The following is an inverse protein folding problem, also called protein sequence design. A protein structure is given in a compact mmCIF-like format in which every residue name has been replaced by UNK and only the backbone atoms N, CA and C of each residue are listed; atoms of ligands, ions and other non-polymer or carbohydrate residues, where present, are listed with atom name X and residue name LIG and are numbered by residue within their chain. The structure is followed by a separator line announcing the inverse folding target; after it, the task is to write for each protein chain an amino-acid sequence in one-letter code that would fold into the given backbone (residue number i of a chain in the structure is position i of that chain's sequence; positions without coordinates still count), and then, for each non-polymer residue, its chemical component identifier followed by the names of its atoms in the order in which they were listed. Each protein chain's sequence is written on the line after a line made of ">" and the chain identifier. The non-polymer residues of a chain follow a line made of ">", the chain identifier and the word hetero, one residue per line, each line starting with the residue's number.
data_IF_859153158714
#
_entry.id   IF_859153158714
#
_cell.length_a   1.000
_cell.length_b   1.000
_cell.length_c   1.000
_cell.angle_alpha   90.00
_cell.angle_beta   90.00
_cell.angle_gamma   90.00
#
_symmetry.space_group_name_H-M   'P 1'
#
loop_
_entity.id
_entity.type
_entity.pdbx_description
1 polymer ?
#
# COMPACT_ATOMS: atom_id res chain seq x y z
N UNK A 1 -13.95 -5.42 12.63
CA UNK A 1 -13.20 -5.29 12.02
C UNK A 1 -12.09 -6.01 13.01
N UNK A 2 -11.49 -6.91 13.00
CA UNK A 2 -10.53 -7.10 14.15
C UNK A 2 -9.23 -6.59 13.23
N UNK A 3 -7.98 -5.96 13.78
CA UNK A 3 -6.66 -5.24 13.13
C UNK A 3 -5.62 -5.66 14.73
N UNK A 4 -4.51 -6.08 14.49
CA UNK A 4 -3.66 -6.85 15.84
C UNK A 4 -2.53 -5.96 14.57
N UNK A 5 -1.36 -5.86 15.64
CA UNK A 5 -0.22 -5.32 15.20
C UNK A 5 0.72 -6.66 15.26
N UNK A 6 1.38 -7.11 14.29
CA UNK A 6 1.96 -7.77 14.02
C UNK A 6 3.71 -7.71 13.62
N UNK A 7 4.78 -9.16 14.06
CA UNK A 7 5.96 -8.35 14.13
C UNK A 7 6.54 -8.89 13.21
N UNK A 8 7.81 -8.40 12.86
CA UNK A 8 8.49 -8.78 11.72
C UNK A 8 9.23 -9.82 11.89
N UNK A 9 8.93 -10.83 10.64
CA UNK A 9 9.61 -11.95 10.76
C UNK A 9 10.88 -11.90 9.85
N UNK A 10 10.92 -10.91 8.73
CA UNK A 10 11.86 -10.46 7.84
C UNK A 10 11.64 -11.57 6.52
N UNK A 11 11.90 -11.79 5.38
CA UNK A 11 11.78 -12.01 4.41
C UNK A 11 12.09 -13.91 4.09
N UNK A 12 12.15 -14.67 5.04
CA UNK A 12 12.58 -16.06 4.74
C UNK A 12 11.27 -17.20 4.87
N UNK A 13 10.72 -17.75 4.18
CA UNK A 13 9.91 -18.69 4.29
C UNK A 13 10.54 -19.95 4.70
N UNK A 14 11.16 -20.58 4.34
CA UNK A 14 11.87 -21.78 4.76
C UNK A 14 11.71 -21.94 6.18
N UNK A 15 10.86 -22.69 7.28
CA UNK A 15 11.18 -23.19 8.38
C UNK A 15 11.39 -21.96 9.29
N UNK A 16 10.77 -20.78 8.80
CA UNK A 16 10.88 -19.29 9.58
C UNK A 16 10.30 -19.40 10.89
N UNK A 17 9.56 -20.39 11.26
CA UNK A 17 8.68 -20.24 12.45
C UNK A 17 9.09 -21.72 13.74
N UNK A 18 10.13 -22.42 12.93
CA UNK A 18 10.22 -23.27 13.68
C UNK A 18 11.38 -22.80 14.68
N UNK A 19 10.76 -23.46 15.88
CA UNK A 19 11.34 -23.21 17.19
C UNK A 19 12.41 -24.22 17.51
N UNK A 20 13.38 -24.25 18.32
CA UNK A 20 14.44 -24.67 18.85
C UNK A 20 13.90 -26.04 19.66
N UNK A 21 12.87 -25.58 20.44
CA UNK A 21 12.14 -27.06 20.73
C UNK A 21 11.18 -27.97 19.96
N UNK A 22 11.34 -27.83 18.36
CA UNK A 22 10.47 -28.28 17.56
C UNK A 22 11.59 -29.26 16.78
N UNK A 23 12.65 -29.41 17.17
CA UNK A 23 13.73 -30.28 16.40
C UNK A 23 13.83 -31.28 17.38
N UNK A 24 13.98 -32.82 17.11
CA UNK A 24 14.18 -33.85 17.94
C UNK A 24 15.06 -33.67 18.71
N UNK A 25 16.34 -32.70 18.70
CA UNK A 25 17.04 -32.30 19.44
C UNK A 25 17.42 -30.77 19.79
N UNK A 26 17.50 -30.14 20.99
CA UNK A 26 17.60 -29.19 21.14
C UNK A 26 19.33 -28.68 21.12
N UNK A 27 19.76 -29.27 20.99
CA UNK A 27 21.24 -28.93 20.56
C UNK A 27 21.69 -29.50 19.30
N UNK A 28 21.01 -29.67 18.26
CA UNK A 28 20.95 -29.99 16.86
C UNK A 28 21.43 -28.41 16.36
N UNK A 29 22.86 -28.46 15.68
CA UNK A 29 23.34 -27.53 15.32
C UNK A 29 22.88 -26.90 13.81
N UNK A 30 21.92 -28.53 13.36
CA UNK A 30 20.98 -27.74 12.02
C UNK A 30 19.89 -27.20 11.94
N UNK A 31 19.47 -27.32 13.54
CA UNK A 31 18.00 -26.28 13.67
C UNK A 31 18.82 -25.01 13.81
N UNK A 32 20.01 -24.85 14.78
CA UNK A 32 20.29 -23.56 14.62
C UNK A 32 20.44 -22.55 13.27
N UNK A 33 21.49 -23.53 12.23
CA UNK A 33 22.00 -23.05 10.90
C UNK A 33 20.50 -22.67 10.24
N UNK A 34 19.72 -23.32 10.06
CA UNK A 34 18.71 -23.04 9.58
C UNK A 34 17.94 -21.66 9.70
N UNK A 35 17.49 -21.95 11.52
CA UNK A 35 16.89 -21.02 11.94
C UNK A 35 17.67 -19.52 12.10
N UNK A 36 19.47 -19.59 11.95
CA UNK A 36 20.16 -18.56 11.62
C UNK A 36 20.21 -17.85 9.85
N UNK A 37 20.43 -19.16 9.19
CA UNK A 37 19.26 -18.55 7.57
C UNK A 37 18.33 -18.10 7.57
N UNK A 38 17.27 -18.33 8.00
CA UNK A 38 16.04 -17.61 7.01
C UNK A 38 15.19 -16.92 8.34
N UNK A 39 15.70 -17.07 9.37
CA UNK A 39 14.77 -15.63 10.35
C UNK A 39 16.08 -14.46 10.17
N UNK A 40 15.36 -13.88 9.16
CA UNK A 40 15.89 -12.36 9.16
C UNK A 40 15.68 -10.85 9.70
N UNK A 41 14.13 -11.38 10.00
CA UNK A 41 13.47 -10.37 10.84
C UNK A 41 14.07 -9.47 12.05
N UNK A 42 13.26 -8.64 12.60
CA UNK A 42 13.17 -7.89 13.75
C UNK A 42 13.33 -9.01 15.14
N UNK A 43 12.31 -10.06 14.79
CA UNK A 43 11.32 -10.71 15.68
C UNK A 43 11.80 -12.65 15.13
N UNK A 44 12.06 -13.02 15.93
CA UNK A 44 12.77 -14.40 15.77
C UNK A 44 11.91 -15.37 16.60
N UNK A 45 10.93 -16.35 16.60
CA UNK A 45 10.88 -17.51 17.28
C UNK A 45 12.03 -18.11 18.31
N UNK A 46 12.01 -17.87 19.47
CA UNK A 46 12.83 -18.36 20.07
C UNK A 46 13.90 -17.75 20.71
N UNK A 47 14.52 -16.77 19.69
CA UNK A 47 15.34 -16.31 19.75
C UNK A 47 15.76 -14.84 20.46
N UNK A 48 16.64 -14.45 21.40
CA UNK A 48 17.08 -13.00 22.18
C UNK A 48 18.32 -12.49 21.26
N UNK A 49 17.23 -11.17 20.79
CA UNK A 49 17.82 -10.08 20.36
C UNK A 49 17.97 -8.71 21.15
N UNK A 50 18.72 -7.96 20.92
CA UNK A 50 19.20 -7.17 21.36
C UNK A 50 19.33 -5.87 19.90
N UNK A 51 19.05 -4.97 20.90
CA UNK A 51 19.54 -3.48 19.29
C UNK A 51 20.61 -3.56 18.56
N UNK A 52 21.58 -3.61 19.44
CA UNK A 52 22.93 -3.83 18.93
C UNK A 52 23.01 -4.80 17.62
N UNK A 53 22.37 -6.07 17.35
CA UNK A 53 21.94 -6.56 16.74
C UNK A 53 21.29 -6.70 15.10
N UNK A 54 20.99 -4.93 15.26
CA UNK A 54 20.16 -4.63 14.22
C UNK A 54 20.75 -3.74 13.26
N UNK A 55 22.00 -4.33 13.03
CA UNK A 55 23.04 -3.91 12.04
C UNK A 55 22.80 -3.00 10.50
N UNK A 56 20.99 -3.14 10.34
CA UNK A 56 21.06 -2.07 9.03
C UNK A 56 20.48 -0.90 9.81
N UNK A 57 20.51 -0.69 11.25
CA UNK A 57 19.83 0.43 11.92
C UNK A 57 18.29 0.37 12.34
N UNK A 58 18.05 0.98 13.36
CA UNK A 58 16.68 1.06 13.73
C UNK A 58 16.27 1.81 13.29
N UNK A 59 16.61 2.96 12.86
CA UNK A 59 15.18 3.52 12.04
C UNK A 59 15.30 2.82 10.19
N UNK A 60 15.91 2.17 10.04
CA UNK A 60 15.69 1.96 8.92
C UNK A 60 15.33 -0.08 8.66
N UNK A 61 14.92 -0.57 9.77
CA UNK A 61 14.28 -1.70 10.08
C UNK A 61 13.32 -2.05 10.38
N UNK A 62 12.13 -2.60 9.69
CA UNK A 62 10.67 -3.05 10.75
C UNK A 62 10.84 -4.07 11.55
N UNK A 63 10.02 -3.24 12.51
CA UNK A 63 9.51 -3.93 13.93
C UNK A 63 8.30 -4.63 13.79
N UNK A 64 6.91 -3.88 13.42
CA UNK A 64 5.59 -4.00 14.01
C UNK A 64 4.81 -3.62 12.55
N UNK A 65 4.17 -4.07 12.36
CA UNK A 65 2.80 -3.53 11.38
C UNK A 65 1.44 -3.99 11.63
N UNK A 66 0.47 -3.05 10.83
CA UNK A 66 -1.15 -3.36 11.03
C UNK A 66 -1.18 -4.69 10.61
N UNK A 67 -2.19 -5.76 10.89
CA UNK A 67 -2.63 -6.78 9.82
C UNK A 67 -4.13 -6.98 10.31
N UNK A 68 -5.17 -7.13 9.30
CA UNK A 68 -6.31 -7.33 9.46
C UNK A 68 -6.23 -8.69 10.21
N UNK A 69 -6.57 -9.36 11.02
CA UNK A 69 -6.94 -11.11 11.46
C UNK A 69 -8.47 -11.27 11.03
N UNK A 70 -9.43 -10.89 10.23
CA UNK A 70 -10.63 -11.18 9.54
C UNK A 70 -10.82 -10.76 8.79
N UNK A 71 -11.32 -11.75 7.78
CA UNK A 71 -11.55 -10.79 6.51
C UNK A 71 -10.46 -11.16 5.15
N UNK A 72 -8.95 -11.80 5.71
CA UNK A 72 -8.12 -12.12 4.71
C UNK A 72 -7.61 -13.52 4.78
N UNK A 73 -8.39 -14.37 3.88
CA UNK A 73 -8.41 -15.68 3.88
C UNK A 73 -6.78 -16.05 3.61
N UNK A 74 -6.50 -17.04 4.36
CA UNK A 74 -4.99 -17.83 4.37
C UNK A 74 -5.19 -19.12 3.73
N UNK A 75 -4.44 -19.11 2.31
CA UNK A 75 -4.54 -20.54 1.39
C UNK A 75 -3.65 -21.44 2.41
N UNK A 76 -3.82 -22.78 2.53
CA UNK A 76 -2.93 -23.65 2.97
C UNK A 76 -2.57 -24.79 2.33
N UNK A 77 -1.39 -25.54 2.60
CA UNK A 77 -0.96 -26.58 1.37
C UNK A 77 -0.22 -26.27 0.28
N UNK A 78 0.60 -25.04 0.37
CA UNK A 78 0.57 -24.50 -0.68
C UNK A 78 1.92 -24.97 -1.00
N UNK A 79 2.52 -26.18 -1.44
CA UNK A 79 3.82 -26.68 -2.43
C UNK A 79 4.46 -25.78 -2.52
N UNK A 80 6.18 -25.70 -2.04
CA UNK A 80 7.23 -24.76 -2.71
C UNK A 80 6.93 -22.88 -3.19
N UNK A 81 6.68 -22.84 -1.57
CA UNK A 81 6.50 -21.64 -1.55
C UNK A 81 7.75 -20.91 -1.00
N UNK A 82 8.61 -21.57 -0.61
CA UNK A 82 10.23 -21.10 -0.27
C UNK A 82 10.83 -20.87 -1.34
N UNK A 83 10.57 -21.53 -2.69
CA UNK A 83 11.11 -21.36 -3.36
C UNK A 83 10.39 -20.69 -4.76
N UNK A 84 9.18 -20.53 -4.40
CA UNK A 84 8.46 -19.46 -5.61
C UNK A 84 7.23 -19.28 -4.74
N UNK A 85 7.26 -17.93 -4.08
CA UNK A 85 6.62 -17.08 -2.89
C UNK A 85 5.61 -16.77 -4.00
N UNK A 86 5.31 -16.45 -4.78
CA UNK A 86 4.45 -15.94 -5.50
C UNK A 86 3.04 -17.10 -5.93
N UNK A 87 3.42 -18.04 -5.56
CA UNK A 87 2.26 -19.17 -5.43
C UNK A 87 1.12 -18.89 -4.12
N UNK A 88 1.98 -18.07 -3.34
CA UNK A 88 1.19 -17.62 -2.19
C UNK A 88 -0.48 -16.66 -2.83
N UNK A 89 -0.47 -16.21 -4.10
CA UNK A 89 -1.04 -15.30 -4.53
C UNK A 89 -2.23 -16.61 -6.06
N UNK A 90 -1.51 -17.19 -6.39
CA UNK A 90 -2.11 -18.27 -7.59
C UNK A 90 -3.54 -18.90 -6.21
N UNK A 91 -2.94 -19.42 -5.24
CA UNK A 91 -3.16 -20.16 -3.81
C UNK A 91 -4.59 -19.73 -3.67
N UNK A 92 -4.69 -18.51 -4.15
CA UNK A 92 -6.09 -17.62 -3.41
C UNK A 92 -7.44 -17.86 -4.56
N UNK A 93 -6.94 -18.41 -5.75
CA UNK A 93 -8.04 -19.47 -6.79
C UNK A 93 -8.11 -20.70 -6.25
N UNK A 94 -7.83 -21.65 -5.34
CA UNK A 94 -8.27 -22.59 -4.81
C UNK A 94 -9.02 -22.38 -3.91
N UNK A 95 -9.35 -23.70 -3.63
CA UNK A 95 -10.21 -23.87 -2.09
C UNK A 95 -10.11 -24.13 -0.63
N UNK A 96 -8.37 -24.40 -0.74
CA UNK A 96 -7.81 -24.76 0.19
C UNK A 96 -7.47 -23.49 1.29
N UNK A 97 -8.41 -23.16 2.50
CA UNK A 97 -7.64 -22.10 3.12
C UNK A 97 -8.31 -22.85 4.33
N UNK A 98 -7.38 -21.49 5.82
CA UNK A 98 -7.29 -21.95 6.52
C UNK A 98 -9.25 -21.66 7.49
N UNK A 99 -9.49 -22.74 8.46
CA UNK A 99 -10.91 -21.96 8.42
C UNK A 99 -10.96 -20.29 9.66
N UNK A 100 -9.57 -19.95 9.61
CA UNK A 100 -9.64 -18.83 10.63
C UNK A 100 -8.93 -17.55 10.47
N UNK A 101 -8.65 -17.53 8.91
CA UNK A 101 -7.84 -16.65 8.12
C UNK A 101 -6.95 -16.59 8.97
N UNK A 102 -6.58 -15.38 9.73
CA UNK A 102 -5.31 -15.46 10.34
C UNK A 102 -4.73 -15.88 11.95
N UNK A 103 -6.03 -15.77 12.01
CA UNK A 103 -6.66 -16.69 14.13
C UNK A 103 -5.55 -15.32 14.69
N UNK A 104 -6.05 -15.11 16.04
CA UNK A 104 -6.41 -14.10 16.68
C UNK A 104 -5.44 -14.74 17.99
N UNK A 105 -4.56 -15.58 17.86
CA UNK A 105 -3.97 -16.10 19.13
C UNK A 105 -2.32 -15.34 19.23
N UNK A 106 -2.67 -14.78 20.61
CA UNK A 106 -1.29 -13.59 21.03
C UNK A 106 -0.37 -14.90 21.41
N UNK A 107 -0.82 -15.89 22.42
CA UNK A 107 0.34 -16.77 23.06
C UNK A 107 0.71 -17.97 22.12
N UNK A 108 0.21 -17.99 21.66
CA UNK A 108 0.64 -19.01 20.71
C UNK A 108 2.10 -18.57 19.97
N UNK A 109 1.98 -17.80 19.26
CA UNK A 109 2.92 -17.25 18.58
C UNK A 109 3.21 -17.35 17.05
N UNK A 110 2.01 -18.64 16.76
CA UNK A 110 2.23 -18.55 15.03
C UNK A 110 2.36 -17.09 14.20
N UNK A 111 3.19 -17.91 13.09
CA UNK A 111 3.00 -16.90 12.15
C UNK A 111 2.44 -16.02 11.62
N UNK A 112 1.56 -16.77 11.14
CA UNK A 112 -0.12 -16.66 10.51
C UNK A 112 -1.01 -15.88 11.62
N UNK A 113 -0.48 -16.21 12.98
CA UNK A 113 -1.83 -14.77 13.65
C UNK A 113 -0.80 -13.99 14.08
N UNK A 114 0.75 -14.20 14.42
CA UNK A 114 1.61 -12.92 15.30
C UNK A 114 2.02 -12.22 14.59
N UNK A 115 2.73 -12.86 13.16
CA UNK A 115 3.80 -12.29 12.71
C UNK A 115 3.30 -11.82 11.28
N UNK A 116 4.22 -10.82 10.67
CA UNK A 116 4.46 -10.62 9.00
C UNK A 116 5.53 -10.63 8.45
N UNK A 117 5.44 -11.22 7.29
CA UNK A 117 6.97 -11.27 6.50
C UNK A 117 7.48 -10.23 5.21
N UNK A 118 8.26 -9.39 4.51
CA UNK A 118 8.14 -8.70 3.75
C UNK A 118 8.79 -9.19 2.59
N UNK A 119 7.94 -9.75 1.97
CA UNK A 119 8.16 -10.75 0.79
C UNK A 119 7.08 -10.12 -0.40
N UNK A 120 6.40 -9.97 -0.02
CA UNK A 120 4.65 -9.94 -0.65
C UNK A 120 4.66 -8.53 0.05
N UNK A 121 4.52 -7.39 -1.42
CA UNK A 121 3.79 -5.88 -0.67
C UNK A 121 2.40 -6.06 0.66
N UNK A 122 2.08 -4.92 0.89
CA UNK A 122 1.38 -4.93 1.86
C UNK A 122 -0.24 -5.60 1.13
N UNK A 123 -0.87 -5.79 2.07
CA UNK A 123 -2.40 -5.92 1.60
C UNK A 123 -2.05 -7.01 0.52
N UNK A 124 -1.60 -7.80 0.10
CA UNK A 124 -1.06 -8.82 -0.57
C UNK A 124 -1.52 -10.11 -0.05
N UNK A 125 -2.38 -11.25 -0.96
CA UNK A 125 -2.53 -12.65 -0.55
C UNK A 125 -1.35 -13.29 0.80
N UNK A 126 -1.93 -14.30 1.57
CA UNK A 126 -0.83 -14.89 2.19
C UNK A 126 -1.13 -16.27 1.84
N UNK A 127 -0.29 -17.35 2.31
CA UNK A 127 -0.51 -18.47 2.57
C UNK A 127 0.56 -19.64 3.40
N UNK A 128 0.25 -20.23 3.73
CA UNK A 128 1.57 -21.70 4.49
C UNK A 128 1.48 -22.32 3.59
N UNK A 129 2.65 -23.29 3.77
CA UNK A 129 3.05 -24.28 3.25
C UNK A 129 2.57 -25.53 3.20
N UNK A 130 2.66 -26.54 2.56
CA UNK A 130 2.52 -28.24 2.79
C UNK A 130 3.45 -28.58 4.40
N UNK A 131 4.57 -28.29 4.44
CA UNK A 131 4.92 -28.12 5.96
C UNK A 131 3.86 -27.09 6.94
N UNK A 132 2.98 -27.01 6.50
CA UNK A 132 2.07 -25.81 7.77
C UNK A 132 2.60 -24.34 7.90
N UNK A 133 1.88 -24.25 9.58
CA UNK A 133 2.64 -22.97 9.65
C UNK A 133 4.03 -22.91 9.67
N UNK A 134 4.44 -23.52 9.72
CA UNK A 134 6.29 -23.69 9.92
C UNK A 134 7.33 -23.00 8.82
N UNK A 135 6.30 -22.64 7.42
CA UNK A 135 7.06 -22.32 6.25
C UNK A 135 5.65 -21.29 5.75
N UNK A 136 5.44 -20.20 5.39
CA UNK A 136 4.52 -19.45 5.30
C UNK A 136 5.24 -18.45 4.81
N UNK A 137 4.21 -17.33 3.80
CA UNK A 137 4.14 -15.85 3.33
C UNK A 137 3.11 -15.24 3.85
N UNK A 138 3.66 -14.28 4.54
CA UNK A 138 2.06 -13.58 5.35
C UNK A 138 2.41 -12.15 5.38
N UNK A 139 1.53 -11.72 4.51
CA UNK A 139 1.62 -10.40 4.24
C UNK A 139 1.18 -8.91 5.07
N UNK A 140 1.98 -7.73 5.58
CA UNK A 140 0.95 -6.92 6.01
C UNK A 140 -0.14 -7.07 5.96
N UNK A 141 -1.12 -5.88 6.68
CA UNK A 141 -2.29 -5.37 5.91
C UNK A 141 -2.81 -4.47 6.87
N UNK A 142 -4.27 -3.46 6.20
CA UNK A 142 -4.90 -2.60 6.98
C UNK A 142 -5.93 -2.85 6.81
N UNK A 143 -7.26 -2.21 7.62
CA UNK A 143 -8.40 -1.88 7.08
C UNK A 143 -8.01 -0.50 6.59
N UNK A 144 -7.01 0.68 7.09
CA UNK A 144 -6.95 1.84 5.87
C UNK A 144 -6.09 1.35 4.85
N UNK A 145 -7.03 1.46 3.72
CA UNK A 145 -6.72 0.68 2.28
C UNK A 145 -5.63 1.40 1.72
N UNK A 146 -5.23 0.54 0.85
CA UNK A 146 -4.27 1.02 0.14
C UNK A 146 -2.56 1.14 0.79
N UNK A 147 -2.46 0.47 1.96
CA UNK A 147 -1.38 0.00 2.52
C UNK A 147 -1.38 -0.31 3.94
N UNK A 148 -0.37 0.00 4.36
CA UNK A 148 -0.52 -0.23 6.25
C UNK A 148 0.79 0.67 7.10
N UNK A 149 -0.24 0.91 8.43
CA UNK A 149 0.93 1.11 8.91
C UNK A 149 2.07 0.33 9.88
N UNK A 150 3.42 0.70 9.52
CA UNK A 150 4.09 0.33 10.54
C UNK A 150 4.50 1.10 11.46
N UNK A 151 5.69 0.48 12.48
CA UNK A 151 6.42 0.84 12.95
C UNK A 151 7.93 0.80 12.73
N UNK A 152 8.71 1.23 12.60
CA UNK A 152 10.46 1.12 12.55
C UNK A 152 11.11 0.50 14.08
N UNK A 153 12.34 -0.09 14.42
CA UNK A 153 13.23 -0.11 15.26
C UNK A 153 13.24 0.80 16.02
N UNK A 154 13.46 2.26 15.97
CA UNK A 154 13.35 3.90 16.80
C UNK A 154 11.81 4.14 16.92
N UNK A 155 11.04 3.67 16.50
CA UNK A 155 9.94 3.89 17.28
C UNK A 155 9.04 4.70 15.75
N UNK A 156 9.75 5.49 15.15
CA UNK A 156 9.13 5.60 14.08
C UNK A 156 7.71 5.11 13.20
N UNK A 157 6.33 5.85 13.30
CA UNK A 157 5.44 4.97 12.79
C UNK A 157 5.65 6.06 11.41
N UNK A 158 5.13 4.72 10.45
CA UNK A 158 5.00 5.51 8.68
C UNK A 158 4.09 4.48 8.29
N UNK A 159 3.16 5.33 7.35
CA UNK A 159 2.28 4.74 6.45
C UNK A 159 3.10 4.17 4.96
N UNK A 160 2.59 3.02 4.63
CA UNK A 160 3.81 2.43 3.64
C UNK A 160 2.51 1.80 2.46
N UNK A 161 2.47 2.19 1.14
CA UNK A 161 1.62 1.42 0.39
C UNK A 161 2.09 -0.04 -0.07
N UNK A 162 0.86 -0.07 -0.71
CA UNK A 162 0.68 -1.23 -1.25
C UNK A 162 1.42 -1.13 -2.58
N UNK A 163 1.82 -0.49 -2.60
CA UNK A 163 2.28 -0.17 -4.32
C UNK A 163 3.85 -0.20 -3.86
N UNK A 164 4.08 -0.36 -2.87
CA UNK A 164 5.85 -0.41 -2.29
C UNK A 164 7.04 -1.37 -3.37
N UNK A 165 7.42 -0.57 -3.31
CA UNK A 165 9.34 -1.89 -4.46
C UNK A 165 8.79 -3.45 -3.14
N UNK A 166 8.55 -4.07 -3.63
CA UNK A 166 8.50 -5.62 -3.42
C UNK A 166 9.25 -6.29 -4.29
N UNK A 167 10.15 -6.16 -5.15
CA UNK A 167 11.33 -7.11 -5.77
C UNK A 167 10.78 -8.07 -7.02
N UNK A 168 11.05 -8.78 -7.16
CA UNK A 168 10.21 -10.53 -7.76
C UNK A 168 9.98 -11.59 -6.62
N UNK A 169 8.20 -11.81 -6.68
CA UNK A 169 7.84 -12.73 -5.84
C UNK A 169 7.92 -14.12 -6.43
N UNK A 170 8.33 -14.10 -7.61
CA UNK A 170 8.84 -15.49 -8.08
C UNK A 170 10.44 -15.56 -7.20
N UNK A 171 11.11 -15.16 -6.67
CA UNK A 171 12.44 -15.72 -6.41
C UNK A 171 12.67 -15.94 -5.05
N UNK A 172 13.27 -17.53 -5.13
CA UNK A 172 13.49 -18.17 -3.90
C UNK A 172 13.76 -17.49 -3.19
N UNK A 173 13.58 -17.85 -1.56
CA UNK A 173 13.81 -16.94 -0.44
C UNK A 173 14.80 -17.15 0.24
N UNK A 174 15.40 -16.28 0.96
CA UNK A 174 16.64 -17.13 1.74
C UNK A 174 16.45 -17.71 2.80
N UNK A 175 17.33 -18.72 2.44
CA UNK A 175 17.20 -19.89 3.40
C UNK A 175 18.79 -20.81 3.42
N UNK A 176 18.82 -22.07 4.30
CA UNK A 176 20.05 -23.15 3.93
C UNK A 176 18.75 -23.86 3.27
N UNK A 177 19.59 -24.48 2.00
CA UNK A 177 19.14 -25.61 1.57
C UNK A 177 19.87 -26.89 1.48
N UNK A 178 19.66 -27.57 2.03
CA UNK A 178 20.42 -28.39 2.79
C UNK A 178 20.50 -29.60 1.73
N UNK A 179 19.65 -30.04 1.38
CA UNK A 179 19.08 -30.80 -0.04
C UNK A 179 20.20 -30.50 -1.39
N UNK A 180 20.80 -29.45 -1.55
CA UNK A 180 21.36 -28.81 -2.78
C UNK A 180 20.31 -28.83 -3.66
N UNK A 181 19.53 -28.59 -3.54
CA UNK A 181 17.91 -28.59 -4.19
C UNK A 181 17.93 -27.25 -5.16
N UNK A 182 18.64 -26.25 -4.99
CA UNK A 182 19.13 -24.94 -5.82
C UNK A 182 17.61 -23.99 -5.08
N UNK A 183 16.83 -24.88 -4.27
CA UNK A 183 15.37 -24.39 -4.05
C UNK A 183 15.60 -22.93 -3.10
N UNK A 184 16.38 -22.36 -2.76
CA UNK A 184 16.54 -21.42 -1.45
C UNK A 184 17.98 -20.39 -2.28
N UNK A 185 17.43 -19.42 -1.44
CA UNK A 185 18.88 -18.28 -1.69
C UNK A 185 19.99 -18.51 -0.41
N UNK A 186 21.38 -18.58 -1.20
CA UNK A 186 22.06 -18.76 0.55
C UNK A 186 22.20 -17.90 0.95
N UNK A 187 22.39 -18.31 2.32
CA UNK A 187 22.69 -17.38 3.51
C UNK A 187 23.46 -16.06 3.57
N UNK A 188 23.03 -14.78 3.85
CA UNK A 188 23.89 -13.50 3.71
C UNK A 188 23.61 -12.87 2.13
N UNK A 189 22.68 -13.71 0.93
CA UNK A 189 22.19 -13.23 -0.12
C UNK A 189 21.21 -11.69 0.00
N UNK A 190 21.03 -10.98 -0.45
CA UNK A 190 20.23 -9.75 -0.89
C UNK A 190 18.82 -9.92 -0.54
N UNK A 191 17.84 -9.28 0.13
CA UNK A 191 16.48 -10.07 0.08
C UNK A 191 16.66 -9.70 -1.77
N UNK A 192 15.71 -10.85 -1.81
CA UNK A 192 15.12 -10.45 -3.46
C UNK A 192 13.76 -9.50 -3.36
N UNK A 193 12.99 -9.04 -2.41
CA UNK A 193 11.95 -8.61 -2.23
C UNK A 193 11.95 -6.74 -2.57
N UNK A 194 13.08 -6.22 -2.93
CA UNK A 194 13.27 -5.15 -3.18
C UNK A 194 13.29 -4.09 -2.08
N UNK A 195 12.94 -2.85 -1.91
CA UNK A 195 12.94 -1.73 -0.67
C UNK A 195 12.10 -2.50 0.20
N UNK A 196 10.99 -3.20 0.07
CA UNK A 196 10.11 -4.13 1.00
C UNK A 196 10.95 -4.58 2.09
N UNK A 197 11.57 -6.14 1.11
CA UNK A 197 12.28 -6.91 1.55
C UNK A 197 13.38 -6.28 2.06
N UNK A 198 14.05 -5.23 1.97
CA UNK A 198 15.47 -4.90 2.76
C UNK A 198 14.95 -4.34 3.88
N UNK A 199 13.88 -3.51 4.03
CA UNK A 199 13.08 -2.62 5.62
C UNK A 199 13.12 -4.03 6.64
N UNK A 200 12.50 -4.97 5.81
CA UNK A 200 12.44 -6.11 6.67
C UNK A 200 13.37 -7.00 7.17
N UNK A 201 14.25 -7.00 6.99
CA UNK A 201 16.10 -7.29 7.46
C UNK A 201 16.49 -6.71 8.07
N UNK A 202 17.24 -7.61 9.62
CA UNK A 202 17.98 -6.25 10.84
C UNK A 202 19.36 -6.37 10.32
N UNK A 203 19.65 -7.24 9.55
CA UNK A 203 21.64 -7.66 9.65
C UNK A 203 21.65 -7.75 7.68
N UNK A 204 21.08 -7.52 6.86
CA UNK A 204 21.65 -7.23 5.49
C UNK A 204 22.22 -6.35 4.44
N UNK A 205 22.42 -5.39 5.70
CA UNK A 205 23.19 -4.20 5.22
C UNK A 205 23.47 -3.84 3.91
N UNK A 206 21.90 -3.77 3.04
CA UNK A 206 21.23 -3.66 1.97
C UNK A 206 21.50 -1.89 1.98
N UNK A 207 22.48 -1.49 0.99
CA UNK A 207 22.26 0.03 0.33
C UNK A 207 21.11 0.03 -0.79
N UNK A 208 20.17 0.94 -0.71
CA UNK A 208 19.30 0.99 -1.93
C UNK A 208 19.80 2.55 -2.39
N UNK A 209 19.76 2.36 -4.25
CA UNK A 209 20.45 3.65 -4.88
C UNK A 209 19.29 3.94 -5.47
N UNK A 210 18.73 4.87 -5.35
CA UNK A 210 17.55 5.39 -6.10
C UNK A 210 18.22 6.42 -7.78
N UNK A 211 17.74 5.60 -8.68
CA UNK A 211 18.69 6.42 -10.05
C UNK A 211 17.60 6.86 -10.44
N UNK A 212 17.48 7.96 -11.01
CA UNK A 212 16.48 8.76 -12.28
C UNK A 212 17.25 8.32 -13.65
N UNK A 213 18.44 8.23 -14.01
CA UNK A 213 18.49 8.04 -15.17
C UNK A 213 18.31 6.90 -15.78
N UNK A 214 17.83 5.96 -15.59
CA UNK A 214 17.26 4.68 -16.45
C UNK A 214 18.55 3.57 -15.81
N UNK A 215 20.42 3.99 -15.01
CA UNK A 215 20.82 3.04 -14.92
C UNK A 215 20.31 1.92 -13.87
N UNK A 216 20.95 0.45 -13.69
CA UNK A 216 20.32 -0.50 -12.63
C UNK A 216 20.25 0.21 -11.42
N UNK A 217 18.89 0.80 -11.24
CA UNK A 217 18.67 1.45 -10.41
C UNK A 217 18.21 -0.33 -8.90
N UNK A 218 18.60 -0.20 -7.46
CA UNK A 218 18.43 -0.99 -6.50
C UNK A 218 17.05 -1.46 -6.49
N UNK A 219 16.06 -0.26 -6.79
CA UNK A 219 14.40 -0.25 -6.57
C UNK A 219 14.09 -0.79 -7.95
N UNK A 220 13.32 -1.74 -7.74
CA UNK A 220 12.59 -2.70 -9.52
C UNK A 220 11.34 -1.90 -9.66
N UNK A 221 10.83 -2.29 -11.13
CA UNK A 221 9.74 -1.17 -11.36
C UNK A 221 8.84 -1.43 -10.39
N UNK A 222 7.72 -0.62 -10.23
CA UNK A 222 6.61 -0.36 -9.97
C UNK A 222 5.76 -1.77 -10.36
N UNK A 223 5.16 -2.48 -9.54
CA UNK A 223 3.87 -3.30 -9.96
C UNK A 223 2.86 -3.01 -10.12
N UNK A 224 2.02 -2.31 -9.80
CA UNK A 224 0.90 -1.54 -9.98
C UNK A 224 1.16 -0.79 -11.18
N UNK A 225 1.20 -1.03 -12.52
CA UNK A 225 1.09 0.07 -13.81
C UNK A 225 -0.21 0.80 -13.43
N UNK A 226 0.22 1.43 -14.18
CA UNK A 226 -1.14 2.53 -14.72
C UNK A 226 -1.69 1.70 -15.65
N UNK A 227 -3.42 1.91 -15.38
CA UNK A 227 -4.37 1.43 -16.08
C UNK A 227 -4.09 2.53 -17.63
N UNK A 228 -4.19 1.61 -18.57
CA UNK A 228 -4.53 2.48 -20.03
C UNK A 228 -5.48 3.84 -19.69
N UNK A 229 -6.25 3.81 -18.82
CA UNK A 229 -7.10 4.95 -18.77
C UNK A 229 -6.26 5.99 -17.59
N UNK A 230 -6.00 5.63 -16.65
CA UNK A 230 -5.35 6.65 -16.03
C UNK A 230 -3.86 6.76 -16.59
N UNK A 231 -3.37 6.17 -17.29
CA UNK A 231 -2.01 6.87 -18.48
C UNK A 231 -2.69 7.79 -19.25
N UNK A 232 -4.35 7.51 -20.21
CA UNK A 232 -4.48 8.72 -20.41
C UNK A 232 -4.92 9.87 -20.20
N UNK A 233 -5.40 9.79 -19.04
CA UNK A 233 -5.56 10.93 -18.13
C UNK A 233 -4.20 11.91 -17.86
N UNK A 234 -3.25 10.91 -17.74
CA UNK A 234 -2.07 11.67 -17.39
C UNK A 234 -1.54 12.33 -18.48
N UNK A 235 -1.30 11.67 -19.49
CA UNK A 235 -0.75 12.23 -21.02
C UNK A 235 -1.72 13.55 -21.18
N UNK A 236 -2.82 13.87 -21.06
CA UNK A 236 -3.65 15.46 -20.81
C UNK A 236 -2.32 16.30 -20.19
N UNK A 237 -1.48 16.01 -19.05
CA UNK A 237 -0.47 16.95 -18.38
C UNK A 237 0.73 17.23 -19.31
N UNK A 238 1.19 18.53 -18.93
CA UNK A 238 2.26 18.57 -20.17
C UNK A 238 3.72 18.26 -19.20
N UNK A 239 4.18 17.28 -20.68
CA UNK A 239 5.47 16.45 -20.12
C UNK A 239 6.50 17.52 -19.91
N UNK A 240 7.21 16.98 -18.68
CA UNK A 240 8.45 17.98 -17.78
C UNK A 240 9.19 16.65 -17.85
N UNK A 241 11.03 17.15 -18.08
CA UNK A 241 12.25 16.80 -17.49
C UNK A 241 12.56 17.45 -16.39
N UNK A 242 12.00 16.12 -15.19
CA UNK A 242 12.63 16.05 -13.42
C UNK A 242 14.31 15.51 -13.73
N UNK A 243 14.31 16.26 -12.42
CA UNK A 243 15.89 16.47 -12.28
C UNK A 243 16.15 16.42 -10.71
N UNK A 244 16.43 14.94 -10.45
CA UNK A 244 17.05 14.63 -9.32
C UNK A 244 17.97 15.67 -8.60
N UNK A 245 18.14 15.62 -7.18
CA UNK A 245 18.95 16.66 -6.41
C UNK A 245 20.35 15.90 -6.44
N UNK A 246 21.22 16.24 -6.45
CA UNK A 246 22.84 15.56 -6.53
C UNK A 246 23.06 15.13 -7.98
N UNK A 247 22.37 15.30 -8.58
CA UNK A 247 22.94 15.13 -9.97
C UNK A 247 22.61 13.40 -10.18
N UNK A 248 21.60 12.98 -9.75
CA UNK A 248 21.42 11.04 -9.71
C UNK A 248 20.57 11.69 -10.81
N UNK A 249 20.61 12.07 -11.72
CA UNK A 249 19.75 11.93 -13.08
C UNK A 249 18.83 12.76 -13.76
N UNK A 250 18.15 12.08 -14.76
CA UNK A 250 16.81 13.10 -15.22
C UNK A 250 16.21 11.96 -15.83
N UNK A 251 14.69 12.55 -15.90
CA UNK A 251 13.74 11.52 -16.14
C UNK A 251 12.42 12.58 -17.10
N UNK A 252 12.34 11.95 -18.03
CA UNK A 252 11.14 12.88 -18.77
C UNK A 252 9.52 11.61 -18.47
N UNK A 253 8.55 12.55 -17.79
CA UNK A 253 7.41 12.62 -17.52
C UNK A 253 6.73 13.26 -17.04
N UNK A 254 4.99 13.09 -16.36
CA UNK A 254 4.00 13.57 -16.08
C UNK A 254 4.30 13.83 -14.76
N UNK A 255 3.70 14.32 -14.07
CA UNK A 255 3.62 14.22 -12.77
C UNK A 255 2.13 13.96 -12.30
N UNK A 256 2.07 13.19 -11.08
CA UNK A 256 0.81 12.69 -11.11
C UNK A 256 0.40 12.58 -9.94
N UNK A 257 1.08 12.62 -8.82
CA UNK A 257 0.24 13.06 -7.54
C UNK A 257 2.12 13.81 -6.82
N UNK A 258 1.57 14.56 -5.41
CA UNK A 258 2.44 14.86 -4.78
C UNK A 258 1.13 14.92 -3.10
N UNK A 259 1.92 13.70 -2.37
CA UNK A 259 1.32 13.95 -1.05
C UNK A 259 1.70 14.86 0.08
N UNK A 260 1.03 15.33 0.88
CA UNK A 260 1.56 16.27 2.09
C UNK A 260 3.04 16.06 2.50
N UNK A 261 3.53 14.39 2.37
CA UNK A 261 4.39 14.48 3.26
C UNK A 261 5.67 14.43 1.92
N UNK A 262 5.15 14.72 1.53
CA UNK A 262 6.35 15.26 -0.01
C UNK A 262 6.70 14.06 -1.28
N UNK A 263 5.79 13.11 -1.13
CA UNK A 263 5.92 11.82 -2.05
C UNK A 263 5.38 12.15 -3.03
N UNK A 264 6.43 12.28 -4.27
CA UNK A 264 6.13 12.64 -5.42
C UNK A 264 5.81 11.16 -6.45
N UNK A 265 5.06 11.05 -7.04
CA UNK A 265 4.51 10.18 -7.95
C UNK A 265 4.75 10.77 -9.73
N UNK A 266 5.56 9.96 -10.76
CA UNK A 266 6.28 10.20 -12.01
C UNK A 266 5.94 9.61 -12.95
N UNK A 267 5.31 9.68 -13.84
CA UNK A 267 5.39 8.66 -14.98
C UNK A 267 6.00 9.03 -16.40
N UNK A 268 6.74 8.08 -17.03
CA UNK A 268 7.47 8.00 -18.41
C UNK A 268 6.48 8.17 -19.18
N UNK A 269 6.66 8.09 -20.54
CA UNK A 269 5.98 7.68 -21.54
C UNK A 269 5.44 6.24 -21.79
N UNK A 270 6.83 5.24 -21.36
CA UNK A 270 6.39 3.73 -21.41
C UNK A 270 5.73 3.43 -20.30
N UNK A 271 5.06 4.38 -19.07
CA UNK A 271 4.15 4.12 -18.00
C UNK A 271 4.89 3.23 -16.78
N UNK A 272 6.06 3.56 -17.54
CA UNK A 272 7.08 3.54 -15.99
C UNK A 272 7.00 4.59 -14.31
N UNK A 273 6.26 3.99 -13.14
CA UNK A 273 5.89 5.16 -12.68
C UNK A 273 7.78 4.90 -11.52
N UNK A 274 7.71 6.40 -10.74
CA UNK A 274 8.97 6.84 -10.17
C UNK A 274 8.27 7.30 -9.45
N UNK A 275 8.44 6.50 -7.79
CA UNK A 275 7.96 7.41 -6.94
C UNK A 275 9.26 8.07 -6.02
N UNK A 276 9.31 9.07 -6.06
CA UNK A 276 10.67 10.24 -5.26
C UNK A 276 10.06 10.99 -4.07
N UNK A 277 10.97 11.74 -3.63
CA UNK A 277 10.37 12.67 -2.24
C UNK A 277 11.01 13.69 -2.99
N UNK A 278 10.21 15.40 -2.57
CA UNK A 278 10.52 16.48 -2.71
C UNK A 278 12.04 16.94 -2.94
N UNK A 279 12.23 16.57 -1.90
CA UNK A 279 13.88 16.50 -1.26
C UNK A 279 15.03 15.92 -2.31
N UNK A 280 14.16 14.86 -3.25
CA UNK A 280 14.95 13.84 -3.88
C UNK A 280 15.31 14.64 -5.60
N UNK A 281 14.51 16.09 -5.42
CA UNK A 281 14.51 16.56 -6.93
C UNK A 281 14.94 17.87 -6.96
N UNK A 282 15.88 18.55 -7.59
CA UNK A 282 16.25 19.82 -8.04
C UNK A 282 14.91 21.26 -6.97
N UNK A 283 15.97 22.25 -6.14
CA UNK A 283 14.88 23.11 -6.02
C UNK A 283 13.58 23.69 -7.08
N UNK A 284 13.72 23.61 -8.53
CA UNK A 284 13.46 23.98 -9.30
C UNK A 284 12.05 23.63 -9.07
N UNK A 285 12.13 22.20 -9.87
CA UNK A 285 11.50 20.83 -9.30
C UNK A 285 10.24 20.21 -8.88
N UNK A 286 11.00 20.70 -7.28
CA UNK A 286 10.18 20.70 -6.17
C UNK A 286 9.40 21.91 -5.95
N UNK A 287 9.78 23.09 -6.52
CA UNK A 287 9.18 24.14 -6.52
C UNK A 287 7.48 24.20 -6.78
N UNK A 288 8.11 23.53 -8.91
CA UNK A 288 7.13 23.55 -9.36
C UNK A 288 5.85 22.76 -9.41
N UNK A 289 6.52 21.98 -8.73
CA UNK A 289 5.53 20.79 -8.14
C UNK A 289 4.30 21.79 -7.21
N UNK A 290 5.25 21.65 -6.12
CA UNK A 290 3.98 22.61 -5.25
C UNK A 290 3.22 23.71 -5.80
N UNK A 291 3.78 24.93 -6.75
CA UNK A 291 3.28 25.61 -7.60
C UNK A 291 2.24 25.16 -8.51
N UNK A 292 1.97 23.88 -9.75
CA UNK A 292 1.03 23.19 -10.02
C UNK A 292 0.23 22.92 -9.28
N UNK A 293 0.46 22.22 -7.60
CA UNK A 293 -0.90 21.71 -7.05
C UNK A 293 -1.66 23.06 -6.50
N UNK A 294 -1.09 24.28 -6.27
CA UNK A 294 -1.47 25.32 -5.67
C UNK A 294 -2.28 25.87 -7.17
N UNK A 295 -1.84 25.72 -8.00
CA UNK A 295 -2.52 26.49 -9.28
C UNK A 295 -3.59 25.24 -9.55
N UNK A 296 -3.68 24.01 -9.07
CA UNK A 296 -4.59 22.98 -8.98
C UNK A 296 -5.70 23.33 -7.99
N UNK A 297 -5.52 23.72 -7.22
CA UNK A 297 -6.54 24.00 -6.14
C UNK A 297 -7.14 25.12 -5.97
N UNK A 298 -6.31 26.20 -6.75
CA UNK A 298 -7.22 27.59 -6.61
C UNK A 298 -8.42 27.69 -7.89
N UNK A 299 -8.10 26.27 -8.72
CA UNK A 299 -8.66 26.16 -10.22
C UNK A 299 -10.35 25.34 -9.76
N UNK A 300 -9.88 24.28 -8.87
CA UNK A 300 -10.71 23.22 -8.29
C UNK A 300 -11.39 24.33 -7.36
N UNK A 301 -10.95 24.98 -6.05
CA UNK A 301 -11.70 25.92 -5.70
C UNK A 301 -13.13 27.02 -6.31
N UNK A 302 -12.38 27.65 -7.70
CA UNK A 302 -12.77 28.67 -8.36
C UNK A 302 -13.98 28.31 -8.73
N UNK A 303 -14.50 26.49 -9.59
CA UNK A 303 -15.29 25.74 -10.06
C UNK A 303 -16.59 25.09 -9.19
N UNK A 304 -16.02 25.27 -7.91
CA UNK A 304 -16.54 24.39 -7.16
C UNK A 304 -18.18 24.48 -6.73
N UNK A 305 -17.83 25.99 -6.28
CA UNK A 305 -19.19 26.70 -6.20
C UNK A 305 -20.38 26.47 -7.24
N UNK A 306 -20.27 27.12 -8.21
CA UNK A 306 -20.94 26.67 -9.10
C UNK A 306 -21.23 25.17 -9.69
N UNK A 307 -20.59 24.20 -9.45
CA UNK A 307 -21.19 22.87 -9.82
C UNK A 307 -21.64 22.60 -7.95
N UNK A 308 -21.65 22.80 -6.99
CA UNK A 308 -22.88 22.24 -5.73
C UNK A 308 -23.59 23.09 -6.10
N UNK A 309 -24.15 24.65 -6.68
CA UNK A 309 -25.35 24.93 -7.19
C UNK A 309 -26.07 24.08 -8.40
N UNK A 310 -25.34 23.48 -9.23
CA UNK A 310 -25.61 22.76 -10.04
C UNK A 310 -26.06 21.55 -9.50
N UNK A 311 -25.45 20.72 -8.78
CA UNK A 311 -25.81 19.51 -8.30
C UNK A 311 -27.11 19.18 -7.46
N UNK A 312 -26.90 21.09 -7.02
CA UNK A 312 -28.48 20.97 -5.69
C UNK A 312 -29.53 21.25 -6.72
N UNK A 313 -29.79 22.29 -7.79
CA UNK A 313 -30.45 22.27 -9.21
C UNK A 313 -30.88 21.25 -9.31
N UNK A 314 -29.94 19.89 -9.83
CA UNK A 314 -30.30 19.24 -10.67
C UNK A 314 -31.35 17.74 -9.78
N UNK A 315 -31.16 17.97 -8.51
CA UNK A 315 -31.24 16.94 -7.48
C UNK A 315 -32.77 17.82 -6.83
N UNK A 316 -32.85 19.01 -6.79
CA UNK A 316 -34.43 19.64 -6.55
C UNK A 316 -35.15 19.45 -7.99
N UNK A 317 -35.09 19.40 -9.18
CA UNK A 317 -35.46 18.88 -10.27
C UNK A 317 -35.88 17.85 -10.22
N UNK A 318 -35.11 16.87 -9.57
CA UNK A 318 -35.33 14.98 -9.93
C UNK A 318 -35.04 14.73 -11.07
N UNK A 319 -33.83 15.41 -11.39
CA UNK A 319 -33.14 15.51 -12.70
C UNK A 319 -32.13 14.07 -12.10
N UNK A 320 -32.77 12.84 -11.74
CA UNK A 320 -31.25 11.73 -11.51
C UNK A 320 -30.17 11.42 -12.54
N UNK A 321 -30.45 11.17 -13.46
CA UNK A 321 -29.86 10.96 -14.83
C UNK A 321 -29.38 11.97 -15.06
N UNK A 322 -29.18 13.09 -15.47
CA UNK A 322 -28.22 14.04 -15.54
C UNK A 322 -26.96 14.37 -14.32
N UNK A 323 -27.68 14.41 -12.73
CA UNK A 323 -26.73 14.03 -11.47
C UNK A 323 -25.74 13.40 -11.95
N UNK A 324 -26.16 11.88 -12.16
CA UNK A 324 -25.43 10.46 -12.30
C UNK A 324 -24.34 11.00 -13.64
N UNK A 325 -24.93 11.43 -14.16
CA UNK A 325 -23.94 11.81 -15.53
C UNK A 325 -22.73 12.54 -15.50
N UNK A 326 -23.12 13.49 -14.73
CA UNK A 326 -22.23 14.65 -14.28
C UNK A 326 -21.67 14.77 -12.82
N UNK A 327 -21.58 14.12 -12.24
CA UNK A 327 -21.41 14.05 -10.70
C UNK A 327 -21.04 12.78 -10.12
N UNK A 328 -21.15 11.79 -10.94
CA UNK A 328 -20.66 10.20 -10.48
C UNK A 328 -20.13 10.10 -11.51
N UNK A 329 -18.62 9.39 -11.23
CA UNK A 329 -17.71 9.08 -12.31
C UNK A 329 -18.06 7.37 -12.35
N UNK A 330 -18.99 7.05 -13.86
CA UNK A 330 -19.12 5.50 -13.99
C UNK A 330 -18.00 5.06 -14.49
N UNK A 331 -17.01 5.69 -14.75
CA UNK A 331 -15.94 4.73 -15.08
C UNK A 331 -15.39 3.77 -14.32
N UNK A 332 -15.47 4.29 -12.56
CA UNK A 332 -15.07 3.90 -11.64
C UNK A 332 -16.04 2.59 -10.89
N UNK A 333 -16.90 3.05 -11.78
CA UNK A 333 -18.02 1.83 -11.05
C UNK A 333 -18.50 0.08 -11.75
N UNK A 334 -18.72 -0.80 -11.87
CA UNK A 334 -19.27 -2.01 -11.98
C UNK A 334 -20.77 -1.50 -12.27
N UNK A 335 -21.71 -2.78 -13.04
CA UNK A 335 -23.18 -2.39 -13.36
C UNK A 335 -23.93 -2.24 -12.14
N UNK A 336 -23.51 -3.06 -10.98
CA UNK A 336 -24.36 -3.49 -10.02
C UNK A 336 -24.35 -2.03 -9.25
N UNK A 337 -22.81 -1.77 -8.75
CA UNK A 337 -21.75 -0.06 -8.18
C UNK A 337 -23.15 0.99 -8.63
N UNK A 338 -23.25 0.83 -9.77
CA UNK A 338 -24.13 2.12 -10.59
C UNK A 338 -25.63 1.65 -10.24
N UNK A 339 -26.14 0.58 -10.08
CA UNK A 339 -26.94 0.65 -9.36
C UNK A 339 -27.38 0.50 -7.73
N UNK A 340 -26.78 0.57 -7.39
CA UNK A 340 -26.61 0.94 -5.62
C UNK A 340 -26.62 2.09 -5.64
N UNK A 341 -25.77 3.45 -6.27
CA UNK A 341 -25.46 4.25 -6.39
C UNK A 341 -26.80 5.25 -6.68
N UNK A 342 -27.10 4.87 -7.91
CA UNK A 342 -28.09 5.47 -8.35
C UNK A 342 -29.44 5.43 -7.56
N UNK A 343 -29.93 4.41 -6.48
CA UNK A 343 -30.64 3.98 -5.56
C UNK A 343 -30.29 5.26 -4.53
N UNK A 344 -29.16 5.06 -4.13
CA UNK A 344 -28.97 6.01 -3.16
C UNK A 344 -29.08 7.43 -3.09
N UNK A 345 -28.97 7.61 -4.40
CA UNK A 345 -28.98 9.36 -4.58
C UNK A 345 -30.31 9.55 -4.75
N UNK A 346 -31.49 8.71 -5.28
CA UNK A 346 -32.97 8.62 -5.16
C UNK A 346 -33.48 8.70 -3.66
N UNK A 347 -32.46 7.56 -2.80
CA UNK A 347 -33.51 7.35 -1.24
C UNK A 347 -32.88 8.79 -0.37
N UNK A 348 -31.66 9.20 -1.01
CA UNK A 348 -30.91 10.19 0.40
C UNK A 348 -30.97 11.31 -0.58
N UNK A 349 -31.75 11.56 -1.53
CA UNK A 349 -31.53 13.15 -2.61
C UNK A 349 -32.32 14.28 -1.25
N UNK A 350 -33.19 14.02 -0.51
CA UNK A 350 -32.45 15.39 0.94
C UNK A 350 -31.63 15.78 1.75
N UNK A 351 -30.97 14.45 1.60
CA UNK A 351 -29.76 15.02 2.53
C UNK A 351 -28.76 15.02 1.94
N UNK A 352 -28.61 14.95 0.39
CA UNK A 352 -27.58 15.16 -0.43
C UNK A 352 -27.92 16.62 -0.94
N UNK A 353 -29.28 17.23 -1.13
CA UNK A 353 -29.48 18.77 -0.81
C UNK A 353 -28.51 19.29 0.17
N UNK A 354 -29.14 19.09 1.33
CA UNK A 354 -28.73 19.73 2.17
C UNK A 354 -27.01 19.68 2.38
N UNK A 355 -26.41 19.11 2.49
CA UNK A 355 -24.79 18.88 2.59
C UNK A 355 -24.39 19.98 0.87
N UNK A 356 -24.96 19.63 -0.05
CA UNK A 356 -24.33 21.09 -1.17
C UNK A 356 -24.71 21.86 -0.46
N UNK A 357 -25.94 22.60 0.27
CA UNK A 357 -26.33 23.77 0.62
C UNK A 357 -25.04 24.24 1.57
N UNK A 358 -24.73 23.14 2.26
CA UNK A 358 -24.29 23.69 3.98
C UNK A 358 -22.55 23.63 3.26
N UNK A 359 -22.25 22.92 2.05
CA UNK A 359 -20.65 22.83 1.51
C UNK A 359 -20.52 24.43 1.19
N UNK A 360 -21.54 25.15 0.23
CA UNK A 360 -22.11 25.98 -0.87
C UNK A 360 -21.96 27.25 0.45
N UNK A 361 -22.66 27.00 1.54
CA UNK A 361 -22.34 28.25 2.58
C UNK A 361 -21.12 28.46 3.29
N UNK A 362 -20.19 27.27 3.41
CA UNK A 362 -18.55 26.99 3.59
C UNK A 362 -17.79 28.02 2.58
N UNK A 363 -18.61 27.74 1.46
CA UNK A 363 -17.64 28.26 -0.22
C UNK A 363 -17.60 29.86 0.17
N UNK A 364 -18.74 30.43 0.88
CA UNK A 364 -19.38 31.76 0.51
C UNK A 364 -19.01 32.99 1.92
N UNK A 365 -18.04 31.74 3.06
CA UNK A 365 -17.54 32.16 3.70
C UNK A 365 -16.06 32.11 3.63
N UNK A 366 -15.25 31.81 2.69
CA UNK A 366 -14.17 31.94 1.93
C UNK A 366 -13.16 30.59 2.82
N UNK A 367 -14.05 29.77 3.44
CA UNK A 367 -13.43 28.28 3.99
C UNK A 367 -13.79 27.29 2.54
N UNK A 368 -12.61 27.41 1.72
CA UNK A 368 -12.67 26.46 0.69
C UNK A 368 -12.27 24.86 1.32
N UNK A 369 -13.22 23.51 1.61
CA UNK A 369 -12.45 22.27 2.27
C UNK A 369 -11.44 21.70 1.60
N UNK A 370 -10.86 22.13 0.96
CA UNK A 370 -10.27 20.96 0.08
C UNK A 370 -8.84 20.67 0.63
N UNK A 371 -8.64 19.36 0.30
CA UNK A 371 -7.19 18.50 0.80
C UNK A 371 -6.49 18.67 -0.41
N UNK A 372 -5.23 19.41 -0.13
CA UNK A 372 -4.21 19.76 -1.10
C UNK A 372 -3.79 18.05 -1.89
N UNK A 373 -3.87 16.75 -1.10
CA UNK A 373 -3.07 15.47 -1.54
C UNK A 373 -3.60 14.67 -2.40
N UNK A 374 -4.88 15.24 -2.56
CA UNK A 374 -5.73 14.23 -3.28
C UNK A 374 -6.86 14.83 -4.18
N UNK A 375 -6.57 16.44 -4.44
CA UNK A 375 -7.68 16.82 -5.45
C UNK A 375 -9.11 16.72 -4.43
N UNK A 376 -9.08 16.74 -3.16
CA UNK A 376 -10.46 15.85 -2.34
C UNK A 376 -10.89 16.80 -1.46
N UNK A 377 -12.07 16.56 -1.76
CA UNK A 377 -13.01 17.17 -0.51
C UNK A 377 -14.19 16.37 0.01
N UNK A 378 -14.14 16.54 1.61
CA UNK A 378 -14.78 15.29 2.33
C UNK A 378 -15.92 16.98 2.65
N UNK A 379 -17.15 16.89 2.71
CA UNK A 379 -18.12 16.57 3.40
C UNK A 379 -18.83 16.27 4.16
N UNK A 380 -18.71 16.59 5.71
CA UNK A 380 -19.36 15.75 7.03
C UNK A 380 -20.76 16.09 6.91
N UNK A 381 -21.59 14.78 7.10
CA UNK A 381 -23.35 15.44 7.07
C UNK A 381 -23.50 15.43 8.68
N UNK A 382 -24.55 16.12 9.25
CA UNK A 382 -24.95 16.53 10.16
C UNK A 382 -24.42 15.77 11.69
N UNK A 383 -24.55 16.46 12.94
CA UNK A 383 -24.59 16.22 14.09
C UNK A 383 -26.18 15.34 14.48
N UNK A 384 -26.33 14.41 14.24
CA UNK A 384 -27.39 13.63 13.89
C UNK A 384 -27.39 12.01 14.73
N UNK A 385 -28.47 11.51 15.36
CA UNK A 385 -28.58 10.12 16.28
C UNK A 385 -28.28 8.70 15.60
N UNK A 386 -28.07 9.25 14.27
CA UNK A 386 -28.20 7.93 12.78
C UNK A 386 -26.70 7.98 12.35
N UNK A 387 -25.79 8.93 12.84
CA UNK A 387 -24.03 9.02 12.24
C UNK A 387 -23.82 9.60 11.10
N UNK A 388 -22.93 10.24 10.72
CA UNK A 388 -22.53 10.98 10.39
C UNK A 388 -22.35 10.34 8.33
N UNK A 389 -22.96 10.63 7.68
CA UNK A 389 -22.55 10.40 5.85
C UNK A 389 -21.35 11.26 5.90
N UNK A 390 -20.46 10.43 5.32
CA UNK A 390 -19.45 11.48 4.76
C UNK A 390 -19.08 11.45 3.01
N UNK A 391 -19.22 12.30 2.64
CA UNK A 391 -19.16 12.43 0.68
C UNK A 391 -17.71 13.15 0.83
N UNK A 392 -16.95 12.14 -0.45
CA UNK A 392 -15.71 12.24 -0.91
C UNK A 392 -15.80 12.84 -2.25
N UNK A 393 -15.68 13.76 -2.83
CA UNK A 393 -15.50 14.33 -3.61
C UNK A 393 -14.19 14.11 -4.12
N UNK A 394 -14.01 14.19 -5.57
CA UNK A 394 -12.43 14.50 -6.16
C UNK A 394 -12.82 15.28 -7.46
N UNK A 395 -11.47 16.03 -7.76
CA UNK A 395 -11.77 17.09 -8.65
C UNK A 395 -10.81 16.62 -9.68
N UNK A 396 -11.30 15.59 -10.75
CA UNK A 396 -10.47 15.72 -12.04
C UNK A 396 -10.94 16.47 -13.66
N UNK A 397 -10.08 16.56 -13.99
CA UNK A 397 -10.71 17.10 -15.85
C UNK A 397 -11.53 17.97 -15.69
N UNK A 398 -11.16 18.91 -15.05
CA UNK A 398 -11.79 20.36 -14.61
C UNK A 398 -13.55 19.92 -13.57
N UNK A 399 -13.60 18.75 -13.23
CA UNK A 399 -15.06 18.80 -12.32
C UNK A 399 -14.77 17.91 -11.34
N UNK A 400 -15.66 18.44 -10.30
CA UNK A 400 -15.86 17.52 -9.09
C UNK A 400 -16.70 16.58 -9.57
N UNK A 401 -16.20 15.05 -9.07
CA UNK A 401 -16.98 13.97 -8.65
C UNK A 401 -17.12 13.53 -7.47
N UNK A 402 -18.12 12.69 -7.40
CA UNK A 402 -18.32 11.87 -6.29
C UNK A 402 -17.79 11.01 -6.63
N UNK A 403 -16.67 10.78 -5.44
CA UNK A 403 -15.88 8.90 -5.00
C UNK A 403 -16.74 8.36 -4.65
N UNK A 404 -16.59 6.85 -5.39
CA UNK A 404 -17.48 5.51 -4.80
C UNK A 404 -16.38 4.96 -4.05
N UNK A 405 -15.44 5.49 -3.09
CA UNK A 405 -14.69 4.21 -2.32
C UNK A 405 -15.62 4.14 -0.96
N UNK A 406 -15.77 3.11 -0.81
CA UNK A 406 -16.47 2.33 0.40
C UNK A 406 -16.23 2.91 1.55
#
# INVERSE_FOLDING_TARGET
>A
LASSYVLNYGDGVHKVFYGLSDWPSRNDTNAAMTANASRRGMFARQQELKFRDILDGLSNTLMVAESKMVGTPVAKEVAGLASNPSLAIAAQQGDKFWPADRDARWCDGLLRSTGFQTILPPDSPSATADDGDQSAVISASSHHGGGTHVVFGDGAVKFITSSIDAGDPTAKSVGLDRENSNSLAPPGSKSPYGLWGALGTRASKETIDVRLDGGNSSITAPRRMMSELELQEVRKKPIRTWTAAGGRGTMQGWLVSCSKSGDVVLVNESGDVKRVTLSDLIGEDAYFIVESLLAERVTAGKVLQSQLEEAVGMLEKKDFSGFLKSFVDATQLDVREITEVSTAVYKQRGMLIQAFDDAIGVCQIGQVPIQSDDNTMVVDFGRGSGGAIRLRMQYSGGRWYLSAKR
#
